data_IF_055293468621
#
_entry.id   IF_055293468621
#
_cell.length_a   1.000
_cell.length_b   1.000
_cell.length_c   1.000
_cell.angle_alpha   90.00
_cell.angle_beta   90.00
_cell.angle_gamma   90.00
#
_symmetry.space_group_name_H-M   'P 1'
#
loop_
_entity.id
_entity.type
_entity.pdbx_description
1 polymer ?
#
# COMPACT_ATOMS: atom_id res chain seq x y z
N UNK A 1 -32.98 -10.55 -7.96
CA UNK A 1 -32.14 -9.64 -7.63
C UNK A 1 -32.03 -9.57 -5.76
N UNK A 2 -30.69 -10.05 -5.10
CA UNK A 2 -29.97 -9.11 -4.44
C UNK A 2 -29.09 -9.84 -3.11
N UNK A 3 -27.58 -9.71 -4.30
CA UNK A 3 -26.91 -9.94 -3.43
C UNK A 3 -26.27 -9.52 -1.80
N UNK A 4 -26.26 -10.32 -1.00
CA UNK A 4 -26.27 -9.62 0.38
C UNK A 4 -24.72 -10.37 0.83
N UNK A 5 -23.56 -9.71 0.83
CA UNK A 5 -22.30 -9.68 0.91
C UNK A 5 -21.86 -10.48 2.22
N UNK A 6 -22.52 -11.49 2.81
CA UNK A 6 -21.99 -12.19 3.88
C UNK A 6 -19.82 -12.37 3.99
N UNK A 7 -19.51 -11.18 4.15
CA UNK A 7 -17.74 -11.61 4.23
C UNK A 7 -17.63 -10.33 4.97
N UNK A 8 -17.89 -10.11 6.41
CA UNK A 8 -17.42 -9.05 6.99
C UNK A 8 -16.88 -9.66 8.27
N UNK A 9 -17.60 -10.80 8.85
CA UNK A 9 -17.45 -11.53 10.15
C UNK A 9 -16.04 -11.92 10.04
N UNK A 10 -15.50 -12.75 9.38
CA UNK A 10 -14.03 -13.70 9.47
C UNK A 10 -12.75 -13.04 9.36
N UNK A 11 -13.44 -11.53 8.97
CA UNK A 11 -11.58 -10.37 8.68
C UNK A 11 -11.47 -10.32 10.01
N UNK A 12 -12.52 -9.88 11.39
CA UNK A 12 -11.51 -9.28 12.26
C UNK A 12 -10.86 -10.49 13.20
N UNK A 13 -11.38 -11.74 13.03
CA UNK A 13 -10.69 -12.54 13.89
C UNK A 13 -9.69 -13.26 13.61
N UNK A 14 -9.17 -12.88 12.28
CA UNK A 14 -7.56 -13.00 11.57
C UNK A 14 -6.79 -11.89 12.30
N UNK A 15 -7.20 -10.88 13.20
CA UNK A 15 -6.33 -9.98 13.58
C UNK A 15 -5.37 -10.23 14.61
N UNK A 16 -5.53 -10.73 15.16
CA UNK A 16 -4.62 -10.99 16.50
C UNK A 16 -3.84 -12.43 16.91
N UNK A 17 -3.88 -13.36 15.65
CA UNK A 17 -2.78 -14.52 15.54
C UNK A 17 -2.13 -14.93 14.42
N UNK A 18 -0.88 -14.71 14.32
CA UNK A 18 0.10 -15.03 13.09
C UNK A 18 -0.71 -16.62 12.93
N UNK A 19 -1.23 -16.34 12.15
CA UNK A 19 -1.69 -18.08 10.99
C UNK A 19 -0.38 -18.82 10.66
N UNK A 20 0.04 -19.14 11.30
CA UNK A 20 1.05 -19.87 11.15
C UNK A 20 1.18 -21.24 10.14
N UNK A 21 -0.58 -21.42 9.58
CA UNK A 21 -0.56 -22.49 8.71
C UNK A 21 -0.05 -22.35 7.05
N UNK A 22 0.82 -23.27 7.16
CA UNK A 22 1.74 -23.51 5.66
C UNK A 22 0.75 -23.57 4.49
N UNK A 23 -0.79 -23.79 4.71
CA UNK A 23 -1.55 -24.06 3.45
C UNK A 23 -1.87 -22.63 2.67
N UNK A 24 -2.16 -21.46 3.89
CA UNK A 24 -2.57 -19.96 3.92
C UNK A 24 -1.40 -19.42 3.75
N UNK A 25 -1.27 -19.06 1.83
CA UNK A 25 0.08 -18.89 1.52
C UNK A 25 -0.42 -17.20 1.42
N UNK A 26 0.33 -16.43 1.97
CA UNK A 26 0.31 -15.18 2.35
C UNK A 26 0.86 -14.31 0.87
N UNK A 27 0.50 -13.44 0.49
CA UNK A 27 1.09 -12.51 -0.39
C UNK A 27 1.44 -11.38 -0.32
N UNK A 28 2.87 -10.76 0.11
CA UNK A 28 3.37 -9.78 -0.12
C UNK A 28 3.58 -8.31 -0.58
N UNK A 29 3.47 -7.81 -0.04
CA UNK A 29 3.75 -6.42 -1.56
C UNK A 29 5.11 -6.13 -1.32
N UNK A 30 6.12 -6.60 -2.49
CA UNK A 30 6.93 -5.94 -2.41
C UNK A 30 7.27 -4.27 -2.34
N UNK A 31 6.52 -3.56 -2.27
CA UNK A 31 6.59 -1.77 -2.47
C UNK A 31 6.80 -1.45 -0.84
N UNK A 32 5.69 -2.05 -0.15
CA UNK A 32 5.78 -1.61 1.38
C UNK A 32 5.08 -2.53 2.13
N UNK A 33 5.55 -3.84 1.88
CA UNK A 33 5.64 -5.17 2.94
C UNK A 33 3.85 -5.49 3.29
N UNK A 34 3.14 -4.72 2.83
CA UNK A 34 1.82 -5.33 3.19
C UNK A 34 1.46 -6.76 2.83
N UNK A 35 0.76 -7.25 3.45
CA UNK A 35 0.37 -9.10 3.46
C UNK A 35 -0.63 -8.86 2.94
N UNK A 36 -1.30 -10.03 2.22
CA UNK A 36 -2.62 -10.04 1.61
C UNK A 36 -2.92 -11.66 1.35
N UNK A 37 -4.43 -12.10 1.62
CA UNK A 37 -4.04 -13.24 1.70
C UNK A 37 -4.74 -13.94 0.48
N UNK A 38 -4.83 -13.48 -0.62
CA UNK A 38 -5.35 -13.60 -2.39
C UNK A 38 -4.47 -13.20 -3.34
N UNK A 39 -3.91 -13.26 -3.98
CA UNK A 39 -3.30 -13.00 -4.93
C UNK A 39 -4.08 -11.99 -6.02
N UNK A 40 -5.48 -12.00 -5.92
CA UNK A 40 -6.03 -10.87 -6.85
C UNK A 40 -5.80 -9.42 -5.94
N UNK A 41 -6.23 -10.04 -4.34
CA UNK A 41 -5.90 -8.87 -3.56
C UNK A 41 -4.76 -8.29 -3.70
N UNK A 42 -3.80 -8.90 -3.87
CA UNK A 42 -2.36 -8.23 -4.03
C UNK A 42 -2.26 -7.62 -5.41
N UNK A 43 -2.85 -7.99 -6.44
CA UNK A 43 -2.97 -7.59 -7.84
C UNK A 43 -3.77 -6.02 -7.60
N UNK A 44 -4.27 -5.78 -6.85
CA UNK A 44 -5.22 -4.70 -7.33
C UNK A 44 -4.71 -3.65 -6.03
N UNK A 45 -4.07 -4.47 -4.68
CA UNK A 45 -3.21 -3.51 -4.13
C UNK A 45 -2.07 -2.91 -5.04
N UNK A 46 -1.32 -3.66 -5.82
CA UNK A 46 -0.38 -3.28 -6.18
C UNK A 46 -0.72 -2.39 -7.27
N UNK A 47 -1.95 -2.11 -7.70
CA UNK A 47 -2.44 -0.39 -8.39
C UNK A 47 -2.58 0.50 -7.72
N UNK A 48 -2.35 0.45 -6.67
CA UNK A 48 -2.79 1.82 -5.77
C UNK A 48 -1.19 2.43 -5.92
N UNK A 49 -0.12 1.73 -6.09
CA UNK A 49 1.37 2.02 -5.90
C UNK A 49 1.65 2.28 -7.05
N UNK A 50 1.36 2.20 -8.79
CA UNK A 50 1.72 2.26 -9.63
C UNK A 50 0.60 3.91 -9.68
N UNK A 51 -0.29 4.01 -9.22
CA UNK A 51 -0.85 5.38 -9.60
C UNK A 51 -0.74 6.16 -8.23
N UNK A 52 0.31 5.89 -7.12
CA UNK A 52 0.45 6.76 -6.02
C UNK A 52 2.14 6.60 -6.23
N UNK A 53 3.13 5.77 -6.69
CA UNK A 53 4.41 6.13 -6.58
C UNK A 53 5.10 7.11 -7.65
N UNK A 54 4.81 7.35 -8.58
CA UNK A 54 5.41 8.19 -9.23
C UNK A 54 5.05 9.38 -9.60
N UNK A 55 3.64 9.72 -10.07
CA UNK A 55 2.61 10.78 -10.45
C UNK A 55 2.02 11.30 -9.66
N UNK A 56 2.12 10.91 -8.65
CA UNK A 56 1.70 11.66 -6.93
C UNK A 56 2.97 12.19 -6.49
N UNK A 57 4.26 12.13 -6.80
CA UNK A 57 5.04 13.05 -6.34
C UNK A 57 5.93 13.43 -7.48
N UNK A 58 5.58 14.45 -8.22
CA UNK A 58 6.18 14.99 -9.45
C UNK A 58 7.52 16.32 -9.09
N UNK A 59 7.75 16.36 -7.66
CA UNK A 59 8.57 17.39 -7.32
C UNK A 59 9.73 16.56 -6.49
N UNK A 60 11.07 16.13 -7.01
CA UNK A 60 11.97 15.72 -6.53
C UNK A 60 13.02 17.02 -6.03
N UNK A 61 13.72 16.72 -5.12
CA UNK A 61 15.01 17.30 -4.41
C UNK A 61 15.40 16.98 -5.25
N UNK A 62 16.51 17.48 -5.82
CA UNK A 62 17.66 17.72 -6.45
C UNK A 62 19.00 17.46 -5.44
N UNK A 63 18.91 17.78 -4.14
CA UNK A 63 19.92 17.65 -3.59
C UNK A 63 19.89 16.09 -2.64
N UNK A 64 19.22 15.47 -2.69
CA UNK A 64 18.77 14.06 -2.03
C UNK A 64 17.77 13.54 -2.42
N UNK A 65 17.02 13.66 -3.77
CA UNK A 65 16.38 12.80 -4.26
C UNK A 65 15.11 12.00 -3.47
N UNK A 66 14.78 13.18 -2.64
CA UNK A 66 13.50 12.61 -2.02
C UNK A 66 12.04 13.33 -2.81
N UNK A 67 11.41 12.57 -2.99
CA UNK A 67 10.28 13.04 -3.61
C UNK A 67 8.81 13.66 -3.05
N UNK A 68 8.38 14.65 -3.09
CA UNK A 68 7.29 15.11 -2.89
C UNK A 68 5.91 15.28 -3.77
N UNK A 69 4.89 15.22 -3.01
CA UNK A 69 3.25 15.23 -3.70
C UNK A 69 3.18 16.94 -4.15
N UNK A 70 3.67 17.56 -2.78
CA UNK A 70 2.73 18.47 -3.06
C UNK A 70 4.33 20.27 -3.14
N UNK A 71 4.27 21.17 -4.33
CA UNK A 71 5.11 21.71 -4.05
C UNK A 71 5.93 22.78 -3.04
N UNK A 72 4.91 23.20 -2.47
CA UNK A 72 5.06 23.49 -1.35
C UNK A 72 5.60 22.77 -0.12
N UNK A 73 5.53 21.28 0.04
CA UNK A 73 6.45 20.54 0.47
C UNK A 73 8.08 19.95 0.32
N UNK A 74 8.09 20.34 -1.23
CA UNK A 74 9.09 20.55 -1.81
C UNK A 74 10.14 21.89 -1.28
N UNK A 75 9.34 22.98 -1.15
CA UNK A 75 10.19 24.03 -1.00
C UNK A 75 10.54 24.70 -0.16
N UNK A 76 9.16 24.00 1.10
CA UNK A 76 9.84 23.83 2.77
C UNK A 76 10.86 22.95 3.11
N UNK A 77 11.27 21.84 2.37
CA UNK A 77 11.89 20.93 2.83
C UNK A 77 13.43 21.16 1.88
N UNK A 78 13.69 22.56 1.23
CA UNK A 78 14.89 23.00 0.43
C UNK A 78 15.09 23.62 1.51
N UNK A 79 14.67 24.64 2.17
CA UNK A 79 14.99 25.58 3.24
C UNK A 79 15.90 24.47 4.43
N UNK A 80 15.57 23.37 4.47
CA UNK A 80 16.74 22.63 5.45
C UNK A 80 17.51 21.93 5.13
N UNK A 81 18.30 22.62 3.67
CA UNK A 81 19.49 21.92 3.10
C UNK A 81 20.35 23.08 2.75
#
# INVERSE_FOLDING_TARGET
HRATSKNNLERHENSHFEDKDPRKKKYECGICGNVCNDPSALTRHKRIHEDVTELQRPYPCTKCNKRFRIKSHLDTHMNIH
#
